data_IF_900940655917
#
_entry.id   IF_900940655917
#
_cell.length_a   1.000
_cell.length_b   1.000
_cell.length_c   1.000
_cell.angle_alpha   90.00
_cell.angle_beta   90.00
_cell.angle_gamma   90.00
#
_symmetry.space_group_name_H-M   'P 1'
#
loop_
_entity.id
_entity.type
_entity.pdbx_description
1 polymer ?
#
# COMPACT_ATOMS: atom_id res chain seq x y z
N UNK A 1 -31.75 -34.12 -29.86
CA UNK A 1 -32.70 -34.64 -29.12
C UNK A 1 -32.73 -33.36 -28.29
N UNK A 2 -33.41 -32.67 -28.35
CA UNK A 2 -34.66 -32.32 -27.50
C UNK A 2 -35.25 -32.37 -26.34
N UNK A 3 -34.67 -31.18 -25.56
CA UNK A 3 -35.69 -30.99 -24.23
C UNK A 3 -35.56 -29.58 -23.98
N UNK A 4 -37.20 -29.09 -24.97
CA UNK A 4 -37.43 -27.95 -24.41
C UNK A 4 -38.33 -28.28 -23.07
N UNK A 5 -38.95 -27.20 -22.37
CA UNK A 5 -39.71 -27.02 -21.80
C UNK A 5 -39.97 -25.71 -20.81
N UNK A 6 -40.64 -25.32 -21.44
CA UNK A 6 -40.94 -23.35 -20.92
C UNK A 6 -41.94 -23.52 -19.65
N UNK A 7 -41.61 -22.98 -18.64
CA UNK A 7 -42.80 -22.57 -18.12
C UNK A 7 -42.05 -20.75 -17.30
N UNK A 8 -42.29 -20.09 -17.70
CA UNK A 8 -43.54 -19.07 -17.69
C UNK A 8 -43.99 -18.96 -15.71
N UNK A 9 -43.33 -17.83 -14.89
CA UNK A 9 -44.11 -17.70 -13.80
C UNK A 9 -44.23 -15.88 -13.33
N UNK A 10 -45.01 -15.49 -14.26
CA UNK A 10 -45.93 -14.63 -13.46
C UNK A 10 -45.27 -12.93 -12.97
N UNK A 11 -45.50 -12.29 -14.01
CA UNK A 11 -45.50 -10.52 -13.42
C UNK A 11 -46.04 -10.44 -12.38
N UNK A 12 -45.75 -9.73 -11.12
CA UNK A 12 -46.32 -8.89 -10.05
C UNK A 12 -46.25 -7.46 -10.29
N UNK A 13 -46.62 -6.87 -10.90
CA UNK A 13 -46.54 -5.23 -10.78
C UNK A 13 -47.40 -4.66 -9.53
N UNK A 14 -46.36 -4.50 -8.66
CA UNK A 14 -47.20 -3.81 -7.46
C UNK A 14 -46.75 -2.16 -7.73
N UNK A 15 -47.75 -1.56 -7.97
CA UNK A 15 -47.84 0.36 -8.17
C UNK A 15 -48.36 0.44 -6.59
N UNK A 16 -47.02 0.93 -6.06
CA UNK A 16 -47.46 1.59 -4.98
C UNK A 16 -46.29 3.15 -4.64
N UNK A 17 -46.84 4.04 -4.80
CA UNK A 17 -46.90 5.10 -4.74
C UNK A 17 -46.91 5.73 -3.56
N UNK A 18 -45.70 5.99 -2.98
CA UNK A 18 -45.02 6.59 -1.49
C UNK A 18 -44.24 7.51 -1.43
N UNK A 19 -44.17 8.68 -2.00
CA UNK A 19 -43.16 9.48 -1.32
C UNK A 19 -42.60 9.23 0.00
N UNK A 20 -41.36 9.24 0.24
CA UNK A 20 -40.51 10.17 1.04
C UNK A 20 -38.92 9.36 1.21
N UNK A 21 -38.36 10.44 0.90
CA UNK A 21 -37.25 11.02 1.02
C UNK A 21 -36.02 10.43 0.45
N UNK A 22 -35.07 10.77 -0.22
CA UNK A 22 -33.93 10.55 -0.76
C UNK A 22 -33.10 10.65 0.53
N UNK A 23 -32.61 9.36 0.30
CA UNK A 23 -30.93 9.21 1.28
C UNK A 23 -29.76 8.72 0.15
N UNK A 24 -28.96 9.88 -0.22
CA UNK A 24 -28.09 9.53 -1.44
C UNK A 24 -26.85 8.84 0.04
N UNK A 25 -26.58 7.87 0.54
CA UNK A 25 -25.62 7.20 0.72
C UNK A 25 -25.47 5.47 1.06
N UNK A 26 -25.76 5.26 -0.61
CA UNK A 26 -25.09 3.72 -0.87
C UNK A 26 -23.88 3.40 -1.27
N UNK A 27 -22.66 4.49 -0.62
CA UNK A 27 -21.51 4.03 -1.36
C UNK A 27 -20.83 3.21 -0.87
N UNK A 28 -20.08 1.88 -1.28
CA UNK A 28 -19.26 1.43 -1.16
C UNK A 28 -19.27 0.30 0.12
N UNK A 29 -19.90 -0.61 -0.01
CA UNK A 29 -19.04 -2.00 0.60
C UNK A 29 -18.32 -2.49 -0.70
N UNK A 30 -17.15 -1.74 -0.53
CA UNK A 30 -15.86 -2.78 -1.31
C UNK A 30 -14.37 -2.61 -0.42
N UNK A 31 -14.09 -3.70 0.04
CA UNK A 31 -12.70 -3.97 1.19
C UNK A 31 -12.47 -4.28 2.35
N UNK A 32 -13.22 -5.60 2.22
CA UNK A 32 -13.00 -6.55 3.59
C UNK A 32 -11.82 -7.26 2.84
N UNK A 33 -10.87 -6.77 2.76
CA UNK A 33 -9.74 -7.54 3.04
C UNK A 33 -8.48 -6.19 3.25
N UNK A 34 -8.98 -5.27 3.79
CA UNK A 34 -7.48 -4.58 4.93
C UNK A 34 -6.79 -6.21 5.29
N UNK A 35 -5.54 -6.62 4.73
CA UNK A 35 -4.74 -7.23 5.37
C UNK A 35 -4.17 -5.95 6.26
N UNK A 36 -3.71 -5.78 7.78
CA UNK A 36 -3.78 -5.09 8.55
C UNK A 36 -1.83 -4.51 8.04
N UNK A 37 -2.68 -3.32 8.16
CA UNK A 37 -1.05 -2.55 8.84
C UNK A 37 -0.26 -3.41 9.29
N UNK A 38 0.84 -4.21 8.80
CA UNK A 38 1.68 -4.69 9.52
C UNK A 38 2.47 -3.91 10.49
N UNK A 39 2.65 -4.14 11.90
CA UNK A 39 2.69 -3.95 13.13
C UNK A 39 4.17 -3.56 12.35
N UNK A 40 4.57 -2.03 11.97
CA UNK A 40 5.63 -1.68 11.59
C UNK A 40 7.09 -2.29 13.40
N UNK A 41 7.71 -2.99 13.03
CA UNK A 41 8.64 -3.38 13.94
C UNK A 41 9.59 -2.00 14.91
N UNK A 42 8.86 -2.23 15.29
CA UNK A 42 9.45 -1.17 16.86
C UNK A 42 10.83 -0.96 16.89
N UNK A 43 11.64 -0.14 16.64
CA UNK A 43 13.15 0.06 17.08
C UNK A 43 13.79 1.56 16.49
N UNK A 44 15.20 1.41 16.75
CA UNK A 44 15.57 2.89 16.62
C UNK A 44 16.12 2.88 15.32
N UNK A 45 16.05 4.05 13.96
CA UNK A 45 16.71 4.17 12.71
C UNK A 45 17.94 3.24 12.71
N UNK A 46 18.60 3.03 13.48
CA UNK A 46 20.08 2.21 13.63
C UNK A 46 19.81 0.76 14.05
N UNK A 47 18.30 0.25 14.34
CA UNK A 47 18.84 -0.85 14.38
C UNK A 47 17.72 -1.60 13.20
N UNK A 48 16.46 -0.92 12.49
CA UNK A 48 15.72 -0.60 11.36
C UNK A 48 17.03 -1.36 10.50
N UNK A 49 18.35 -0.13 10.32
CA UNK A 49 18.85 -0.01 9.70
C UNK A 49 19.76 -1.55 9.15
N UNK A 50 20.28 -1.70 10.49
CA UNK A 50 21.02 -2.64 10.27
C UNK A 50 19.73 -4.09 10.24
N UNK A 51 18.94 -4.47 10.59
CA UNK A 51 17.79 -5.21 9.90
C UNK A 51 17.49 -5.26 8.40
N UNK A 52 17.62 -3.71 7.46
CA UNK A 52 17.50 -4.03 6.26
C UNK A 52 18.66 -4.22 5.44
N UNK A 53 19.85 -3.92 6.00
CA UNK A 53 21.03 -4.50 5.76
C UNK A 53 21.18 -5.96 5.53
N UNK A 54 20.80 -6.62 6.56
CA UNK A 54 20.68 -8.17 6.93
C UNK A 54 19.74 -8.71 6.25
N UNK A 55 18.50 -8.39 6.14
CA UNK A 55 18.09 -9.09 5.27
C UNK A 55 17.80 -8.58 3.33
N UNK A 56 18.42 -7.47 3.34
CA UNK A 56 18.94 -7.08 1.65
C UNK A 56 20.03 -8.22 1.33
N UNK A 57 20.94 -8.36 2.15
CA UNK A 57 21.85 -9.24 2.00
C UNK A 57 21.72 -10.78 1.76
N UNK A 58 20.76 -11.25 2.95
CA UNK A 58 19.85 -12.76 2.96
C UNK A 58 19.53 -12.32 1.69
N UNK A 59 18.62 -11.82 1.39
CA UNK A 59 17.86 -12.17 -0.11
C UNK A 59 18.81 -12.09 -0.96
N UNK A 60 19.34 -10.93 -1.41
CA UNK A 60 20.85 -11.10 -2.48
C UNK A 60 20.93 -12.41 -2.72
N UNK A 61 21.40 -13.01 -1.45
CA UNK A 61 22.25 -14.55 -1.55
C UNK A 61 21.43 -15.71 -2.15
N UNK A 62 19.66 -15.37 -2.16
CA UNK A 62 18.93 -16.42 -2.21
C UNK A 62 17.69 -15.48 -2.55
N UNK A 63 17.77 -15.41 -3.85
CA UNK A 63 16.72 -14.22 -4.37
C UNK A 63 15.21 -14.97 -5.04
N UNK A 64 15.53 -16.64 -4.86
CA UNK A 64 14.09 -16.67 -5.07
C UNK A 64 13.41 -17.37 -4.00
N UNK A 65 14.14 -16.63 -2.65
CA UNK A 65 13.46 -17.99 -1.52
C UNK A 65 12.16 -17.10 -1.22
N UNK A 66 10.62 -16.93 -0.89
CA UNK A 66 9.58 -16.09 -0.57
C UNK A 66 9.86 -15.63 0.41
N UNK A 67 10.23 -16.36 1.61
CA UNK A 67 10.27 -16.53 2.94
C UNK A 67 11.45 -14.56 3.11
N UNK A 68 12.82 -15.09 2.45
CA UNK A 68 13.81 -13.80 2.84
C UNK A 68 13.44 -13.01 1.68
N UNK A 69 12.81 -12.71 0.68
CA UNK A 69 11.95 -11.83 -0.04
C UNK A 69 11.10 -10.98 0.92
N UNK A 70 10.07 -11.58 1.64
CA UNK A 70 8.82 -10.99 2.63
C UNK A 70 9.50 -10.22 3.85
N UNK A 71 10.79 -10.98 4.49
CA UNK A 71 11.63 -10.43 5.33
C UNK A 71 12.53 -8.83 5.13
N UNK A 72 12.48 -9.17 3.54
CA UNK A 72 13.47 -7.84 2.86
C UNK A 72 12.67 -6.66 2.72
N UNK A 73 11.57 -6.98 1.85
CA UNK A 73 10.12 -6.10 1.93
C UNK A 73 9.88 -5.45 3.46
N UNK A 74 9.46 -6.22 4.24
CA UNK A 74 9.50 -5.97 5.76
C UNK A 74 10.11 -4.99 6.45
N UNK A 75 11.70 -5.48 6.23
CA UNK A 75 12.84 -4.45 6.59
C UNK A 75 13.23 -3.33 6.00
N UNK A 76 13.22 -3.30 4.61
CA UNK A 76 12.84 -1.95 3.73
C UNK A 76 11.66 -1.32 4.37
N UNK A 77 10.92 -1.61 4.38
CA UNK A 77 9.66 -0.48 4.79
C UNK A 77 9.83 -0.03 6.36
N UNK A 78 10.18 -0.63 7.09
CA UNK A 78 10.24 -0.62 8.33
C UNK A 78 10.82 0.83 8.45
N UNK A 79 12.32 0.41 7.44
CA UNK A 79 13.67 1.55 7.91
C UNK A 79 12.94 2.65 6.85
N UNK A 80 12.46 2.49 6.11
CA UNK A 80 11.85 3.87 5.10
C UNK A 80 11.02 4.57 6.20
N UNK A 81 10.15 4.24 7.04
CA UNK A 81 9.42 4.93 8.14
C UNK A 81 9.83 5.76 8.78
N UNK A 82 11.26 4.18 9.75
CA UNK A 82 11.87 5.27 10.54
C UNK A 82 12.75 6.61 10.31
N UNK A 83 13.21 6.11 8.52
CA UNK A 83 13.76 7.14 7.98
C UNK A 83 12.93 8.49 8.26
N UNK A 84 11.73 8.52 7.53
CA UNK A 84 10.58 9.35 7.27
C UNK A 84 10.00 10.41 8.52
N UNK A 85 10.05 9.88 9.53
CA UNK A 85 9.62 10.05 11.18
C UNK A 85 10.97 10.13 11.87
N UNK A 86 12.17 10.06 11.73
CA UNK A 86 13.53 10.72 11.86
C UNK A 86 13.53 11.91 12.17
N UNK A 87 15.18 12.09 12.60
CA UNK A 87 15.24 13.69 12.86
C UNK A 87 16.11 14.39 11.40
N UNK A 88 16.21 15.36 11.20
CA UNK A 88 16.76 16.32 10.30
C UNK A 88 15.79 16.91 9.55
N UNK A 89 15.86 17.62 8.17
CA UNK A 89 15.10 18.52 7.40
C UNK A 89 14.57 17.57 6.56
N UNK A 90 13.31 17.93 6.10
CA UNK A 90 12.44 17.57 5.02
C UNK A 90 13.36 17.30 3.70
N UNK A 91 14.40 18.04 3.66
CA UNK A 91 15.08 17.75 2.36
C UNK A 91 16.00 16.90 2.16
N UNK A 92 16.06 16.56 3.67
CA UNK A 92 17.67 15.40 3.37
C UNK A 92 16.99 13.77 3.47
N UNK A 93 15.73 13.75 4.50
CA UNK A 93 14.96 12.65 4.83
C UNK A 93 14.16 12.03 3.88
N UNK A 94 13.40 12.83 3.03
CA UNK A 94 12.18 12.26 2.22
C UNK A 94 12.90 11.81 1.17
N UNK A 95 13.80 12.39 0.41
CA UNK A 95 14.35 11.72 -0.63
C UNK A 95 14.53 10.45 0.16
N UNK A 96 15.16 9.99 0.85
CA UNK A 96 15.89 8.67 1.71
C UNK A 96 15.01 7.56 1.61
N UNK A 97 13.90 7.77 2.43
CA UNK A 97 12.32 7.41 2.30
C UNK A 97 12.28 7.20 1.24
N UNK A 98 11.46 7.90 0.47
CA UNK A 98 11.36 7.61 -0.90
C UNK A 98 11.48 6.61 -1.89
N UNK A 99 13.28 6.68 -2.02
CA UNK A 99 14.28 5.63 -2.62
C UNK A 99 14.24 4.42 -1.93
N UNK A 100 13.76 4.37 -0.17
CA UNK A 100 13.47 2.27 0.30
C UNK A 100 12.15 2.25 -0.04
N UNK A 101 11.27 3.17 -0.09
CA UNK A 101 9.69 2.66 -0.69
C UNK A 101 9.60 2.33 -2.08
N UNK A 102 10.61 3.00 -2.81
CA UNK A 102 10.60 2.62 -4.29
C UNK A 102 11.16 1.22 -4.73
N UNK A 103 12.03 1.05 -3.41
CA UNK A 103 12.32 -0.26 -3.29
C UNK A 103 11.61 -1.29 -3.38
N UNK A 104 10.98 -1.39 -1.55
CA UNK A 104 9.85 -1.94 -1.62
C UNK A 104 8.90 -2.62 -2.64
N UNK A 105 8.54 -1.14 -3.14
CA UNK A 105 7.32 -1.47 -4.09
C UNK A 105 7.87 -1.81 -5.65
N UNK A 106 9.40 -2.47 -5.78
CA UNK A 106 10.30 -3.10 -7.33
C UNK A 106 9.52 -4.21 -6.35
N UNK A 107 9.91 -4.71 -5.47
CA UNK A 107 9.39 -6.18 -5.35
C UNK A 107 8.47 -6.41 -4.97
N UNK A 108 7.58 -5.69 -4.03
CA UNK A 108 6.30 -6.49 -3.77
C UNK A 108 5.45 -4.87 -4.07
N UNK A 109 5.34 -4.44 -5.81
CA UNK A 109 3.81 -3.56 -5.68
C UNK A 109 2.51 -3.85 -4.94
N UNK A 110 2.51 -4.47 -4.59
CA UNK A 110 1.15 -4.31 -3.67
C UNK A 110 1.24 -4.15 -2.44
N UNK A 111 2.35 -3.62 -1.80
CA UNK A 111 2.46 -3.47 -0.15
C UNK A 111 2.05 -2.10 -0.21
N UNK A 112 0.97 -2.18 0.83
CA UNK A 112 0.05 -0.62 0.98
C UNK A 112 0.65 0.25 1.87
N UNK A 113 1.82 0.30 2.83
CA UNK A 113 2.23 1.15 3.78
C UNK A 113 3.15 1.39 3.06
N UNK A 114 4.39 1.11 1.84
CA UNK A 114 4.78 1.48 1.46
C UNK A 114 4.23 2.67 -0.14
N UNK A 115 3.23 2.34 -0.12
CA UNK A 115 2.98 2.99 -1.20
C UNK A 115 1.99 4.92 -0.20
N UNK A 116 1.35 4.20 0.52
CA UNK A 116 0.46 5.01 1.76
C UNK A 116 1.59 6.39 1.87
N UNK A 117 3.05 5.96 2.59
CA UNK A 117 3.91 6.45 3.27
C UNK A 117 4.84 7.33 2.23
N UNK A 118 4.91 6.76 0.66
CA UNK A 118 5.22 7.14 -0.48
C UNK A 118 4.63 8.28 -0.81
N UNK A 119 3.21 7.76 -0.83
CA UNK A 119 2.58 9.36 -1.28
C UNK A 119 2.30 9.89 -0.21
N UNK A 120 2.04 10.24 0.95
CA UNK A 120 2.40 11.17 1.96
C UNK A 120 3.58 12.27 1.65
N UNK A 121 4.23 11.61 1.19
CA UNK A 121 6.25 12.36 1.22
C UNK A 121 6.01 13.17 0.19
N UNK A 122 5.00 12.60 -1.10
CA UNK A 122 4.99 13.04 -2.39
C UNK A 122 3.74 14.78 -2.16
N UNK A 123 3.43 14.27 -1.32
CA UNK A 123 2.07 14.93 -1.26
C UNK A 123 2.64 16.79 -0.56
N UNK A 124 4.17 16.02 0.43
CA UNK A 124 4.42 16.77 1.50
C UNK A 124 4.98 18.01 0.54
N UNK A 125 5.76 17.36 -0.48
CA UNK A 125 6.61 18.09 -1.77
C UNK A 125 5.58 18.92 -2.75
N UNK A 126 4.13 19.03 -2.80
CA UNK A 126 3.61 19.01 -3.76
C UNK A 126 2.89 20.69 -2.94
N UNK A 127 2.62 20.64 -1.22
CA UNK A 127 2.62 21.88 -0.38
C UNK A 127 3.34 22.54 -0.26
N UNK A 128 4.70 22.07 -0.49
CA UNK A 128 5.84 22.81 -0.67
C UNK A 128 6.09 23.35 -1.47
N UNK A 129 5.43 23.04 -2.63
CA UNK A 129 5.51 23.56 -4.16
C UNK A 129 7.12 23.12 -4.59
N UNK A 130 7.69 21.88 -4.21
CA UNK A 130 8.88 21.66 -4.96
C UNK A 130 8.18 20.64 -5.47
N UNK A 131 9.63 19.94 -6.78
CA UNK A 131 9.25 18.87 -7.07
C UNK A 131 9.88 17.74 -6.19
N UNK A 132 9.56 16.53 -6.11
CA UNK A 132 10.23 15.48 -5.47
C UNK A 132 11.80 14.98 -6.31
N UNK A 133 12.21 14.38 -5.70
CA UNK A 133 13.89 14.04 -6.44
C UNK A 133 13.37 12.46 -7.22
N UNK A 134 13.86 12.79 -8.64
CA UNK A 134 14.11 11.75 -9.65
C UNK A 134 14.32 10.72 -8.75
N UNK A 135 13.81 9.46 -9.02
CA UNK A 135 14.58 8.05 -8.25
C UNK A 135 15.82 7.58 -8.97
N UNK A 136 16.85 7.58 -8.65
CA UNK A 136 18.37 7.19 -9.12
C UNK A 136 18.34 5.96 -9.55
N UNK A 137 18.43 5.78 -11.10
CA UNK A 137 18.22 4.54 -11.77
C UNK A 137 17.30 4.07 -12.40
N UNK A 138 16.74 3.63 -13.34
CA UNK A 138 16.03 2.50 -14.17
C UNK A 138 17.11 2.53 -15.06
#
# INVERSE_FOLDING_TARGET
>A
MRTLLVLSFLLAVIVGCGEKSADPSQAKEAGKTATAAEPSPGGSESQLKSAYEKAKAAYAAKSQDEKLKVEYVQATVSYATAVMSGDGAPKDKYPRALELYDEALAIDPKNGEAKVNRQLILDIYEQMGKEPPKPKGK
#
